data_IF_367127911689
#
_entry.id   IF_367127911689
#
_cell.length_a   1.000
_cell.length_b   1.000
_cell.length_c   1.000
_cell.angle_alpha   90.00
_cell.angle_beta   90.00
_cell.angle_gamma   90.00
#
_symmetry.space_group_name_H-M   'P 1'
#
loop_
_entity.id
_entity.type
_entity.pdbx_description
1 polymer ?
#
# COMPACT_ATOMS: atom_id res chain seq x y z
N UNK A 1 -24.72 -44.70 0.79
CA UNK A 1 -23.61 -43.62 0.11
C UNK A 1 -22.46 -44.64 0.02
N UNK A 2 -21.24 -44.83 -0.82
CA UNK A 2 -20.90 -45.30 -1.57
C UNK A 2 -19.30 -45.34 -0.96
N UNK A 3 -18.67 -46.17 -0.12
CA UNK A 3 -17.46 -46.05 0.67
C UNK A 3 -16.41 -45.89 0.02
N UNK A 4 -15.04 -45.59 0.67
CA UNK A 4 -13.41 -45.19 0.66
C UNK A 4 -13.21 -44.17 -0.41
N UNK A 5 -12.17 -43.08 -0.02
CA UNK A 5 -10.69 -43.46 0.99
C UNK A 5 -10.50 -42.58 1.78
N UNK A 6 -10.10 -42.27 2.41
CA UNK A 6 -9.09 -41.68 3.48
C UNK A 6 -8.32 -40.47 2.50
N UNK A 7 -8.26 -39.73 3.74
CA UNK A 7 -7.63 -38.17 3.26
C UNK A 7 -6.46 -39.06 4.18
N UNK A 8 -5.21 -38.38 3.71
CA UNK A 8 -3.68 -38.98 3.28
C UNK A 8 -3.36 -37.83 4.30
N UNK A 9 -2.86 -38.44 5.24
CA UNK A 9 -2.46 -37.56 6.70
C UNK A 9 -1.15 -36.85 6.76
N UNK A 10 -0.77 -37.10 5.63
CA UNK A 10 0.85 -36.59 4.65
C UNK A 10 0.88 -35.52 3.72
N UNK A 11 -0.34 -34.43 3.49
CA UNK A 11 -0.36 -33.64 2.43
C UNK A 11 0.54 -32.62 3.16
N UNK A 12 1.66 -31.94 2.99
CA UNK A 12 2.40 -30.89 3.10
C UNK A 12 1.52 -29.38 2.81
N UNK A 13 0.73 -28.65 3.08
CA UNK A 13 0.09 -27.25 3.36
C UNK A 13 -0.61 -27.27 2.15
N UNK A 14 -2.34 -27.75 1.83
CA UNK A 14 -3.08 -27.00 1.32
C UNK A 14 -3.02 -25.17 1.83
N UNK A 15 -2.14 -24.84 0.77
CA UNK A 15 -1.65 -23.15 0.22
C UNK A 15 -2.87 -23.17 -0.88
N UNK A 16 -3.68 -22.60 -0.03
CA UNK A 16 -5.06 -22.29 -0.79
C UNK A 16 -4.27 -21.23 -1.75
N UNK A 17 -4.17 -21.52 -2.92
CA UNK A 17 -3.88 -20.58 -4.32
C UNK A 17 -4.79 -19.64 -4.25
N UNK A 18 -4.23 -18.39 -4.25
CA UNK A 18 -5.33 -17.22 -4.31
C UNK A 18 -5.77 -17.33 -5.61
N UNK A 19 -6.92 -16.49 -6.26
CA UNK A 19 -7.39 -16.94 -7.08
C UNK A 19 -6.51 -15.25 -7.86
N UNK A 20 -6.16 -15.02 -9.18
CA UNK A 20 -5.16 -14.62 -10.24
C UNK A 20 -5.41 -12.89 -9.64
N UNK A 21 -6.36 -12.54 -9.13
CA UNK A 21 -6.84 -10.82 -8.19
C UNK A 21 -6.30 -10.85 -6.90
N UNK A 22 -6.59 -11.99 -6.19
CA UNK A 22 -5.80 -11.89 -4.76
C UNK A 22 -4.51 -11.87 -4.75
N UNK A 23 -3.71 -12.90 -5.67
CA UNK A 23 -2.37 -12.80 -5.88
C UNK A 23 -1.95 -11.26 -6.41
N UNK A 24 -2.12 -10.72 -7.45
CA UNK A 24 -2.13 -9.55 -7.65
C UNK A 24 -1.88 -8.27 -6.57
N UNK A 25 -3.04 -8.02 -6.02
CA UNK A 25 -3.67 -7.30 -5.05
C UNK A 25 -2.45 -7.77 -3.98
N UNK A 26 -2.67 -8.88 -3.46
CA UNK A 26 -0.86 -8.86 -2.18
C UNK A 26 0.41 -8.60 -2.66
N UNK A 27 0.50 -8.62 -3.78
CA UNK A 27 1.87 -8.30 -4.23
C UNK A 27 1.68 -6.75 -4.59
N UNK A 28 0.73 -5.95 -5.09
CA UNK A 28 0.93 -4.79 -5.15
C UNK A 28 0.42 -3.36 -3.96
N UNK A 29 -0.03 -4.20 -2.83
CA UNK A 29 -0.07 -3.23 -2.01
C UNK A 29 1.24 -2.95 -0.92
N UNK A 30 1.92 -4.18 -0.97
CA UNK A 30 3.59 -3.68 -0.25
C UNK A 30 4.78 -3.07 -1.20
N UNK A 31 3.99 -2.94 -2.54
CA UNK A 31 4.63 -2.14 -3.20
C UNK A 31 4.70 -0.77 -3.18
N UNK A 32 3.51 -0.57 -3.46
CA UNK A 32 2.57 0.46 -3.31
C UNK A 32 3.35 1.61 -1.93
N UNK A 33 3.40 1.01 -0.55
CA UNK A 33 3.61 1.01 0.65
C UNK A 33 5.31 1.64 0.56
N UNK A 34 6.08 0.92 0.35
CA UNK A 34 7.37 0.67 0.04
C UNK A 34 7.84 2.41 -0.78
N UNK A 35 7.21 2.25 -2.03
CA UNK A 35 7.04 3.40 -2.88
C UNK A 35 6.92 4.74 -2.22
N UNK A 36 5.92 4.52 -1.51
CA UNK A 36 5.15 6.08 -1.27
C UNK A 36 6.36 6.19 0.60
N UNK A 37 7.33 6.00 0.51
CA UNK A 37 8.04 5.42 2.11
C UNK A 37 9.69 6.02 1.46
N UNK A 38 9.85 5.47 0.38
CA UNK A 38 11.52 5.85 -0.53
C UNK A 38 10.84 7.06 -1.21
N UNK A 39 9.37 7.84 -1.54
CA UNK A 39 9.21 9.08 -1.96
C UNK A 39 9.23 9.80 -0.85
N UNK A 40 8.65 9.71 0.31
CA UNK A 40 8.90 10.43 1.64
C UNK A 40 10.02 11.02 2.00
N UNK A 41 11.17 10.21 1.66
CA UNK A 41 12.53 10.53 2.07
C UNK A 41 13.15 11.02 1.39
N UNK A 42 12.64 10.83 -0.37
CA UNK A 42 13.74 12.10 -1.39
C UNK A 42 12.95 13.10 -1.20
N UNK A 43 11.58 13.08 -0.97
CA UNK A 43 11.06 14.31 -0.86
C UNK A 43 11.20 15.40 0.16
N UNK A 44 11.57 14.64 1.55
CA UNK A 44 11.32 15.31 3.02
C UNK A 44 12.12 17.11 3.02
N UNK A 45 13.03 17.14 1.94
CA UNK A 45 13.94 18.24 2.37
C UNK A 45 13.17 19.56 1.82
N UNK A 46 12.24 18.57 0.50
CA UNK A 46 11.77 19.46 -0.32
C UNK A 46 10.06 20.06 0.45
N UNK A 47 9.68 19.22 1.20
CA UNK A 47 8.33 19.15 1.89
C UNK A 47 8.85 20.13 3.17
N UNK A 48 9.79 20.14 3.75
CA UNK A 48 10.43 20.85 4.72
C UNK A 48 10.32 22.40 4.20
N UNK A 49 10.76 22.54 3.51
CA UNK A 49 11.54 23.86 2.96
C UNK A 49 9.89 24.62 2.42
N UNK A 50 8.76 23.66 1.86
CA UNK A 50 7.65 24.43 1.14
C UNK A 50 6.72 24.52 2.64
N UNK A 51 7.03 23.92 3.55
CA UNK A 51 6.14 23.43 4.95
C UNK A 51 6.41 25.04 5.74
N UNK A 52 8.09 25.77 5.82
CA UNK A 52 8.58 26.34 6.36
C UNK A 52 8.23 27.67 5.52
N UNK A 53 8.34 27.81 4.19
CA UNK A 53 7.30 28.84 3.15
C UNK A 53 5.97 29.21 3.62
N UNK A 54 5.03 27.98 3.69
CA UNK A 54 3.66 28.48 4.16
C UNK A 54 3.60 28.54 5.94
N UNK A 55 4.30 28.03 6.82
CA UNK A 55 4.51 29.01 7.95
C UNK A 55 5.05 30.59 8.17
N UNK A 56 5.83 30.62 6.97
CA UNK A 56 6.15 32.04 7.40
C UNK A 56 5.53 33.43 6.82
N UNK A 57 5.18 32.72 5.50
CA UNK A 57 4.06 33.43 4.43
C UNK A 57 2.49 33.13 4.44
N UNK A 58 2.07 32.42 4.90
CA UNK A 58 0.91 31.74 4.76
C UNK A 58 0.69 31.22 3.72
N UNK A 59 -0.70 30.80 3.69
CA UNK A 59 -0.87 29.45 2.06
C UNK A 59 -1.28 30.67 0.71
N UNK A 60 0.03 30.58 -0.18
CA UNK A 60 -0.10 31.09 -1.47
C UNK A 60 -1.53 31.31 -1.92
N UNK A 61 -2.55 30.69 -2.38
CA UNK A 61 -4.43 30.56 -2.72
C UNK A 61 -4.72 30.99 -1.62
N UNK A 62 -4.63 31.09 -0.11
CA UNK A 62 -6.12 30.97 0.59
C UNK A 62 -6.79 31.80 -0.04
N UNK A 63 -6.20 33.46 -0.31
CA UNK A 63 -7.44 34.71 -1.04
C UNK A 63 -8.16 34.29 -1.55
N UNK A 64 -7.91 32.57 -2.78
CA UNK A 64 -8.49 32.72 -3.78
C UNK A 64 -9.81 31.66 -3.74
N UNK A 65 -9.49 30.49 -2.12
CA UNK A 65 -10.59 30.14 -1.63
C UNK A 65 -11.45 30.27 -1.65
N UNK A 66 -12.69 29.87 -3.22
CA UNK A 66 -13.85 30.09 -2.95
C UNK A 66 -14.94 29.07 -1.85
N UNK A 67 -15.51 28.52 -0.95
CA UNK A 67 -15.97 27.37 0.21
C UNK A 67 -17.79 28.02 -0.81
#
# INVERSE_FOLDING_TARGET
MNPARIIDEHSPANIPIPDEQAAETCLTWPVAERRVAQWFEENRAALDSSNAYVENHGLPLAPSRSF
#
